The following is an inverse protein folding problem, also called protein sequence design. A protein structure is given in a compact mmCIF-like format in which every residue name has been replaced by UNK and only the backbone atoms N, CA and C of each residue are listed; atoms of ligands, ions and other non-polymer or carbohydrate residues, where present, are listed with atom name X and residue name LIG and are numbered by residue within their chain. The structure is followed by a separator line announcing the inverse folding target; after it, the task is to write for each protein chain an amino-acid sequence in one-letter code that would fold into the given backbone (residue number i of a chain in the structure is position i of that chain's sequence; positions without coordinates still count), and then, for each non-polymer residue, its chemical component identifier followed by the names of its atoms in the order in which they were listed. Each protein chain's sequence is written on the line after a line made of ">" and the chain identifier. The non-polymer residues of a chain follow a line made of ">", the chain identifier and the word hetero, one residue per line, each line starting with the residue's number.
data_IF_804003387332
#
_entry.id   IF_804003387332
#
_cell.length_a   1.000
_cell.length_b   1.000
_cell.length_c   1.000
_cell.angle_alpha   90.00
_cell.angle_beta   90.00
_cell.angle_gamma   90.00
#
_symmetry.space_group_name_H-M   'P 1'
#
loop_
_entity.id
_entity.type
_entity.pdbx_description
1 polymer ?
#
# COMPACT_ATOMS: atom_id res chain seq x y z
N UNK A 1 -6.37 2.71 5.07
CA UNK A 1 -5.44 3.84 4.71
C UNK A 1 -4.32 4.39 5.89
N UNK A 2 -3.42 5.22 5.85
CA UNK A 2 -2.14 5.18 6.48
C UNK A 2 -2.57 5.63 7.66
N UNK A 3 -4.02 6.84 8.01
CA UNK A 3 -4.53 7.02 9.42
C UNK A 3 -5.57 6.17 9.97
N UNK A 4 -5.65 5.12 9.18
CA UNK A 4 -6.65 4.05 10.24
C UNK A 4 -6.38 3.59 11.18
N UNK A 5 -7.06 3.70 12.23
CA UNK A 5 -6.10 3.21 13.86
C UNK A 5 -7.14 1.99 13.95
N UNK A 6 -8.23 1.65 13.49
CA UNK A 6 -9.05 0.20 13.83
C UNK A 6 -8.34 -0.90 12.63
N UNK A 7 -7.72 -0.62 11.66
CA UNK A 7 -7.18 -1.70 10.73
C UNK A 7 -6.01 -0.92 10.15
N UNK A 8 -5.14 -1.00 11.52
CA UNK A 8 -3.80 0.19 11.07
C UNK A 8 -2.96 -0.25 10.62
N UNK A 9 -2.00 0.32 9.19
CA UNK A 9 -1.12 -0.48 8.35
C UNK A 9 -0.16 -1.23 8.62
N UNK A 10 0.57 -0.63 10.05
CA UNK A 10 1.45 -1.94 10.46
C UNK A 10 1.10 -2.87 10.92
N UNK A 11 0.06 -3.66 11.43
CA UNK A 11 -0.61 -4.55 11.68
C UNK A 11 -1.11 -5.09 10.70
N UNK A 12 -1.52 -4.74 9.31
CA UNK A 12 -1.43 -4.89 8.22
C UNK A 12 -0.34 -6.01 7.38
N UNK A 13 0.73 -5.08 7.40
CA UNK A 13 1.81 -5.23 6.98
C UNK A 13 2.19 -6.63 7.84
N UNK A 14 2.26 -6.60 9.11
CA UNK A 14 2.76 -7.39 9.94
C UNK A 14 2.05 -8.95 9.46
N UNK A 15 0.49 -9.00 9.49
CA UNK A 15 -0.02 -10.20 9.32
C UNK A 15 0.30 -10.63 7.91
N UNK A 16 0.24 -9.98 7.02
CA UNK A 16 0.23 -10.65 5.58
C UNK A 16 2.24 -10.85 5.30
N UNK A 17 2.71 -10.11 6.32
CA UNK A 17 4.18 -10.66 6.53
C UNK A 17 4.16 -11.84 7.07
N UNK A 18 3.28 -12.39 7.98
CA UNK A 18 3.42 -13.83 8.33
C UNK A 18 2.09 -15.53 7.54
N UNK A 19 1.70 -14.52 6.68
CA UNK A 19 1.11 -16.17 5.97
C UNK A 19 1.94 -16.76 5.23
N UNK A 20 1.60 -17.85 5.05
CA UNK A 20 2.51 -19.16 4.60
C UNK A 20 1.99 -18.82 2.94
N UNK A 21 2.66 -18.41 2.07
CA UNK A 21 2.24 -18.23 0.62
C UNK A 21 4.01 -18.15 -0.06
N UNK A 22 3.62 -18.04 -1.36
CA UNK A 22 4.80 -18.20 -2.09
C UNK A 22 5.60 -17.06 -2.18
N UNK A 23 4.68 -15.78 -1.98
CA UNK A 23 5.78 -14.21 -2.43
C UNK A 23 5.88 -13.65 -0.50
N UNK A 24 6.00 -14.38 0.26
CA UNK A 24 5.98 -14.30 2.05
C UNK A 24 7.27 -13.45 1.88
N UNK A 25 8.38 -14.35 1.50
CA UNK A 25 9.84 -13.53 1.66
C UNK A 25 10.19 -13.07 0.86
N UNK A 26 9.66 -12.62 -0.97
CA UNK A 26 10.09 -11.49 -1.23
C UNK A 26 9.35 -10.19 -0.55
N UNK A 27 7.80 -10.09 -0.31
CA UNK A 27 7.44 -9.82 0.27
C UNK A 27 8.10 -8.82 1.50
N UNK A 28 8.54 -9.74 2.11
CA UNK A 28 9.81 -9.59 3.11
C UNK A 28 10.78 -8.17 3.35
N UNK A 29 11.02 -8.93 2.41
CA UNK A 29 12.37 -8.04 1.67
C UNK A 29 12.06 -6.98 0.61
N UNK A 30 10.85 -6.96 0.14
CA UNK A 30 9.85 -6.35 -1.00
C UNK A 30 10.64 -4.59 -0.39
N UNK A 31 11.56 -3.94 -1.30
CA UNK A 31 11.60 -2.36 -0.30
C UNK A 31 10.51 -1.33 -0.52
N UNK A 32 9.82 -0.47 0.27
CA UNK A 32 8.96 0.18 -0.27
C UNK A 32 9.33 1.19 -1.34
N UNK A 33 8.17 1.23 -2.51
CA UNK A 33 8.82 2.28 -3.31
C UNK A 33 7.67 3.78 -3.74
N UNK A 34 7.84 4.75 -4.03
CA UNK A 34 7.18 5.62 -3.45
C UNK A 34 6.42 6.02 -4.50
N UNK A 35 5.12 5.72 -4.67
CA UNK A 35 3.70 5.89 -5.62
C UNK A 35 2.92 7.59 -5.79
N UNK A 36 3.44 8.01 -6.52
CA UNK A 36 2.51 9.40 -7.06
C UNK A 36 1.21 9.09 -8.34
N UNK A 37 0.10 9.40 -8.18
CA UNK A 37 -0.88 9.26 -9.02
C UNK A 37 -0.35 9.53 -10.82
N UNK A 38 0.23 11.06 -11.40
CA UNK A 38 1.03 11.34 -11.98
C UNK A 38 2.83 12.12 -11.91
N UNK A 39 3.47 11.84 -12.33
CA UNK A 39 4.94 12.09 -12.18
C UNK A 39 4.99 12.87 -11.39
N UNK A 40 4.41 14.46 -12.74
CA UNK A 40 4.26 15.56 -12.25
C UNK A 40 3.19 16.50 -10.50
N UNK A 41 2.39 15.18 -9.97
CA UNK A 41 2.00 15.42 -9.11
C UNK A 41 3.03 15.71 -7.37
N UNK A 42 2.68 17.14 -7.04
CA UNK A 42 3.23 17.42 -5.97
C UNK A 42 3.49 16.62 -5.22
N UNK A 43 2.38 15.84 -4.48
CA UNK A 43 2.29 15.34 -3.59
C UNK A 43 2.58 13.76 -3.87
N UNK A 44 3.01 12.97 -2.51
CA UNK A 44 2.89 11.51 -2.97
C UNK A 44 1.65 10.97 -2.56
N UNK A 45 1.04 10.02 -3.35
CA UNK A 45 -0.29 9.29 -3.02
C UNK A 45 -0.35 8.19 -2.45
N UNK A 46 1.04 7.70 -2.64
CA UNK A 46 1.01 6.18 -1.30
C UNK A 46 2.86 5.89 -1.38
N UNK A 47 2.94 4.51 -1.21
CA UNK A 47 4.52 3.66 -0.86
C UNK A 47 3.49 2.13 -1.39
N UNK A 48 4.09 1.25 -2.39
CA UNK A 48 4.14 0.24 -2.36
C UNK A 48 5.43 -0.56 -2.23
N UNK A 49 4.49 -2.07 -1.32
CA UNK A 49 5.78 -3.22 -2.09
C UNK A 49 5.08 -4.47 -2.56
N UNK A 50 5.94 -5.11 -3.35
CA UNK A 50 5.70 -5.64 -4.89
C UNK A 50 6.22 -7.00 -3.99
N UNK A 51 5.21 -8.72 -4.87
CA UNK A 51 5.88 -9.49 -4.45
C UNK A 51 5.43 -10.96 -5.31
N UNK A 52 5.49 -11.69 -5.33
CA UNK A 52 5.36 -12.89 -5.78
C UNK A 52 5.52 -12.38 -7.79
N UNK A 53 6.47 -11.86 -8.34
CA UNK A 53 6.93 -11.57 -9.39
C UNK A 53 6.01 -10.38 -10.39
N UNK A 54 6.39 -9.36 -8.97
CA UNK A 54 5.07 -8.33 -9.06
C UNK A 54 3.52 -8.50 -9.50
N UNK A 55 3.06 -9.56 -9.05
CA UNK A 55 1.81 -10.33 -8.98
C UNK A 55 0.37 -9.74 -7.68
N UNK A 56 1.44 -9.34 -6.53
CA UNK A 56 0.86 -9.24 -5.45
C UNK A 56 1.82 -7.23 -5.45
N UNK A 57 0.41 -6.98 -4.81
CA UNK A 57 0.80 -5.63 -4.27
C UNK A 57 0.51 -4.87 -3.29
N UNK A 58 0.95 -4.45 -2.28
CA UNK A 58 0.64 -4.11 -0.94
C UNK A 58 1.09 -2.54 -0.84
N UNK A 59 -0.24 -2.02 -0.41
CA UNK A 59 -0.03 -0.45 -1.01
C UNK A 59 -0.95 0.11 0.02
N UNK A 60 -0.42 1.27 0.44
CA UNK A 60 0.08 2.34 1.40
C UNK A 60 -0.54 3.51 0.89
N UNK A 61 -2.25 4.05 1.02
CA UNK A 61 -2.24 4.88 0.97
C UNK A 61 -1.88 6.33 1.67
N UNK A 62 -1.30 8.02 1.08
CA UNK A 62 -0.92 8.06 2.23
C UNK A 62 -2.10 9.30 2.57
N UNK A 63 -2.52 9.69 3.51
CA UNK A 63 -3.63 11.26 3.94
C UNK A 63 -4.98 10.52 4.18
N UNK A 64 -5.11 9.26 4.23
CA UNK A 64 -6.25 8.43 4.38
C UNK A 64 -6.60 7.84 5.26
N UNK A 65 -7.81 7.67 6.02
CA UNK A 65 -8.56 6.88 6.65
C UNK A 65 -8.76 5.61 6.37
N UNK A 66 -9.78 4.87 7.08
CA UNK A 66 -10.01 3.90 7.37
C UNK A 66 -11.07 3.43 5.19
N UNK A 67 -11.60 4.46 5.26
CA UNK A 67 -12.31 4.73 3.83
C UNK A 67 -11.82 5.39 2.82
N UNK A 68 -10.95 4.37 1.98
CA UNK A 68 -9.45 4.99 1.44
C UNK A 68 -10.13 6.07 0.14
N UNK A 69 -11.55 5.39 -0.33
CA UNK A 69 -12.35 6.26 -1.90
C UNK A 69 -12.72 7.39 -1.48
N UNK A 70 -13.06 7.41 -0.41
CA UNK A 70 -13.66 8.92 0.74
C UNK A 70 -12.38 9.76 0.70
N UNK A 71 -11.41 9.57 1.16
CA UNK A 71 -10.40 10.51 1.62
C UNK A 71 -9.33 10.65 1.04
N UNK A 72 -9.22 9.49 -0.61
CA UNK A 72 -8.48 10.11 -0.82
C UNK A 72 -8.91 9.45 -2.64
N UNK A 73 -9.81 10.14 -3.43
CA UNK A 73 -10.15 9.29 -4.45
C UNK A 73 -9.61 8.87 -5.88
N UNK A 74 -8.93 9.98 -5.62
CA UNK A 74 -7.34 10.11 -7.22
C UNK A 74 -7.13 8.82 -6.77
N UNK A 75 -6.30 8.51 -5.67
CA UNK A 75 -5.61 7.37 -5.32
C UNK A 75 -6.00 6.36 -5.29
N UNK A 76 -7.37 6.24 -5.01
CA UNK A 76 -7.97 4.76 -5.28
C UNK A 76 -8.02 4.81 -6.52
N UNK A 77 -8.94 5.60 -7.51
CA UNK A 77 -8.80 5.37 -8.87
C UNK A 77 -7.76 4.71 -9.48
N UNK A 78 -6.56 5.32 -9.21
CA UNK A 78 -5.16 4.63 -9.75
C UNK A 78 -4.70 3.45 -9.39
N UNK A 79 -5.41 2.92 -8.23
CA UNK A 79 -4.74 1.56 -7.34
C UNK A 79 -5.66 0.48 -8.28
N UNK A 80 -6.63 0.62 -8.97
CA UNK A 80 -7.78 -0.44 -9.81
C UNK A 80 -7.00 -0.47 -11.09
#
# INVERSE_FOLDING_TARGET
>A
GQLDIIIAVPLTMEWVGQLSWVGTDELRQAPRTVWKVADSDPEIAGYVKKANNNRFFLATVRNAGHMVPYDQPRAMLDLL
#
